data_IF_488405298826
#
_entry.id   IF_488405298826
#
_cell.length_a   1.000
_cell.length_b   1.000
_cell.length_c   1.000
_cell.angle_alpha   90.00
_cell.angle_beta   90.00
_cell.angle_gamma   90.00
#
_symmetry.space_group_name_H-M   'P 1'
#
loop_
_entity.id
_entity.type
_entity.pdbx_description
1 polymer ?
#
# COMPACT_ATOMS: atom_id res chain seq x y z
N UNK A 1 14.13 8.60 13.77
CA UNK A 1 13.42 9.07 12.73
C UNK A 1 13.87 8.58 11.74
N UNK A 2 12.63 8.30 10.74
CA UNK A 2 13.24 8.01 9.24
C UNK A 2 12.27 9.30 8.78
N UNK A 3 12.97 9.36 7.25
CA UNK A 3 12.16 9.96 5.98
C UNK A 3 12.64 8.89 4.64
N UNK A 4 11.66 9.13 4.32
CA UNK A 4 11.53 8.99 2.75
C UNK A 4 10.56 9.26 1.91
N UNK A 5 11.11 9.91 0.29
CA UNK A 5 10.67 10.90 -0.63
C UNK A 5 11.55 10.45 -1.83
N UNK A 6 10.46 10.78 -2.51
CA UNK A 6 11.18 11.10 -4.36
C UNK A 6 12.04 12.05 -4.50
N UNK A 7 12.41 11.87 -5.73
CA UNK A 7 13.09 12.97 -6.08
C UNK A 7 13.83 12.35 -7.25
N UNK A 8 14.34 13.28 -8.04
CA UNK A 8 15.28 13.38 -9.50
C UNK A 8 16.45 13.51 -8.97
N UNK A 9 17.28 12.21 -9.70
CA UNK A 9 18.37 11.92 -9.49
C UNK A 9 19.11 12.36 -11.43
N UNK A 10 18.74 13.21 -11.89
CA UNK A 10 19.14 13.73 -13.31
C UNK A 10 18.95 12.61 -14.61
N UNK A 11 18.10 11.94 -13.93
CA UNK A 11 17.70 11.00 -15.31
C UNK A 11 16.19 10.49 -15.14
N UNK A 12 15.81 10.08 -13.84
CA UNK A 12 14.21 9.41 -13.38
C UNK A 12 14.40 9.85 -12.11
N UNK A 13 12.91 9.80 -11.60
CA UNK A 13 12.39 9.96 -10.18
C UNK A 13 12.91 8.43 -9.34
N UNK A 14 13.60 8.70 -8.44
CA UNK A 14 14.23 7.86 -7.38
C UNK A 14 13.28 7.99 -5.77
N UNK A 15 13.06 7.00 -5.47
CA UNK A 15 12.92 6.98 -3.96
C UNK A 15 14.35 6.72 -3.13
N UNK A 16 14.39 7.94 -1.87
CA UNK A 16 15.73 8.25 -1.33
C UNK A 16 15.07 8.20 0.15
N UNK A 17 15.96 7.67 1.13
CA UNK A 17 15.69 7.97 2.30
C UNK A 17 17.02 8.40 3.04
N UNK A 18 16.69 8.79 4.69
CA UNK A 18 17.59 9.04 5.27
C UNK A 18 17.32 8.86 7.01
N UNK A 19 17.85 8.44 7.77
CA UNK A 19 17.47 8.27 9.35
C UNK A 19 18.19 9.16 9.82
N UNK A 20 17.35 9.61 10.66
CA UNK A 20 18.16 10.86 12.14
C UNK A 20 18.45 9.67 13.37
N UNK A 21 19.54 9.68 13.43
CA UNK A 21 20.60 8.76 14.69
C UNK A 21 20.74 10.01 15.98
N UNK A 22 21.75 8.97 16.94
CA UNK A 22 22.22 9.79 17.88
C UNK A 22 22.86 10.94 17.19
N UNK A 23 24.00 10.33 16.52
CA UNK A 23 25.10 11.42 15.93
C UNK A 23 24.62 12.25 14.29
N UNK A 24 22.92 12.12 14.68
CA UNK A 24 22.90 13.28 13.34
C UNK A 24 21.89 12.05 12.33
N UNK A 25 21.83 13.47 11.31
CA UNK A 25 21.24 12.74 9.73
C UNK A 25 22.31 11.64 8.96
N UNK A 26 21.64 10.20 9.31
CA UNK A 26 22.66 9.37 8.27
C UNK A 26 22.94 10.07 6.84
N UNK A 27 24.24 9.52 5.69
CA UNK A 27 23.63 9.85 5.02
C UNK A 27 22.68 9.29 3.84
N UNK A 28 22.32 9.74 2.49
CA UNK A 28 20.97 9.72 1.80
C UNK A 28 21.68 8.36 0.96
N UNK A 29 20.25 6.98 1.06
CA UNK A 29 20.79 6.27 0.35
C UNK A 29 19.09 5.92 -0.81
N UNK A 30 20.17 5.69 -1.71
CA UNK A 30 18.82 4.85 -2.84
C UNK A 30 17.87 3.72 -2.47
N UNK A 31 16.66 3.80 -2.07
CA UNK A 31 16.06 2.57 -1.99
C UNK A 31 15.45 1.70 -3.13
N UNK A 32 14.53 2.67 -4.16
CA UNK A 32 14.17 2.20 -5.30
C UNK A 32 15.62 1.40 -6.11
N UNK A 33 15.19 -0.02 -6.96
CA UNK A 33 16.29 -0.15 -7.84
C UNK A 33 15.99 -0.55 -9.30
N UNK A 34 16.48 -0.53 -9.82
CA UNK A 34 16.22 -0.13 -11.27
C UNK A 34 15.75 0.79 -11.88
N UNK A 35 15.43 0.83 -13.24
CA UNK A 35 15.51 1.93 -14.36
C UNK A 35 14.12 2.75 -13.99
N UNK A 36 13.01 2.18 -12.86
CA UNK A 36 11.42 2.27 -13.28
C UNK A 36 11.36 3.52 -12.32
N UNK A 37 10.29 4.76 -12.59
CA UNK A 37 10.40 5.98 -11.99
C UNK A 37 9.68 5.51 -10.37
N UNK A 38 10.11 5.48 -9.69
CA UNK A 38 9.98 5.48 -8.30
C UNK A 38 8.99 6.56 -7.49
N UNK A 39 7.71 6.35 -6.90
CA UNK A 39 6.79 7.86 -6.57
C UNK A 39 6.09 7.13 -5.35
N UNK A 40 5.52 8.38 -4.69
CA UNK A 40 4.20 8.29 -3.79
C UNK A 40 4.40 7.19 -2.36
N UNK A 41 6.05 7.60 -1.73
CA UNK A 41 6.28 6.86 -0.89
C UNK A 41 5.72 7.01 0.61
N UNK A 42 5.09 5.61 1.49
CA UNK A 42 4.83 5.74 2.20
C UNK A 42 5.56 4.83 3.16
N UNK A 43 5.68 5.48 4.58
CA UNK A 43 6.55 5.04 5.51
C UNK A 43 5.87 4.82 6.71
N UNK A 44 6.12 3.67 7.15
CA UNK A 44 5.80 3.05 9.06
C UNK A 44 6.84 3.13 9.42
N UNK A 45 7.23 3.09 10.90
CA UNK A 45 8.00 2.44 12.10
C UNK A 45 7.87 1.28 12.40
N UNK A 46 8.38 0.42 12.60
CA UNK A 46 8.27 -0.83 13.00
C UNK A 46 9.67 -1.44 13.96
N UNK A 47 10.03 -1.89 15.17
CA UNK A 47 10.56 -2.21 16.22
C UNK A 47 11.91 -2.43 15.85
N UNK A 48 12.51 -2.72 14.87
CA UNK A 48 14.13 -2.84 14.53
C UNK A 48 14.15 -1.40 13.41
N UNK A 49 13.43 -0.79 12.77
CA UNK A 49 13.56 0.04 11.44
C UNK A 49 12.39 0.93 11.13
N UNK A 50 12.31 0.82 10.00
CA UNK A 50 10.89 1.07 9.48
C UNK A 50 10.73 0.64 8.55
N UNK A 51 9.50 0.13 7.27
CA UNK A 51 9.17 -0.10 6.47
C UNK A 51 8.70 0.96 5.71
N UNK A 52 8.79 0.85 3.80
CA UNK A 52 8.67 1.88 3.20
C UNK A 52 7.79 0.87 2.00
N UNK A 53 7.23 1.32 1.39
CA UNK A 53 6.02 1.23 0.58
C UNK A 53 6.06 2.63 -0.85
N UNK A 54 6.25 2.23 -2.03
CA UNK A 54 6.28 2.97 -3.47
C UNK A 54 5.50 2.43 -4.11
N UNK A 55 5.33 3.54 -5.41
CA UNK A 55 4.98 2.85 -6.74
C UNK A 55 6.30 2.89 -7.42
N UNK A 56 6.56 1.64 -8.10
CA UNK A 56 7.51 2.01 -9.19
C UNK A 56 6.19 2.19 -10.50
N UNK A 57 6.54 3.29 -11.67
CA UNK A 57 6.49 3.53 -13.27
C UNK A 57 7.34 2.98 -13.73
N UNK A 58 6.74 1.92 -14.48
CA UNK A 58 7.45 1.11 -16.02
C UNK A 58 7.07 1.53 -16.66
N UNK A 59 7.62 1.18 -17.96
CA UNK A 59 7.15 1.84 -19.66
C UNK A 59 5.97 1.40 -20.17
N UNK A 60 5.11 2.24 -20.42
CA UNK A 60 3.48 1.84 -20.82
C UNK A 60 2.70 1.60 -19.96
N UNK A 61 2.79 2.46 -19.07
CA UNK A 61 2.07 2.75 -18.03
C UNK A 61 1.98 1.75 -17.04
N UNK A 62 3.20 0.53 -17.00
CA UNK A 62 2.49 -0.26 -15.83
C UNK A 62 3.20 -0.20 -14.63
N UNK A 63 2.41 -0.11 -13.66
CA UNK A 63 2.64 0.16 -12.10
C UNK A 63 3.47 -1.07 -11.32
N UNK A 64 4.22 -1.10 -10.36
CA UNK A 64 4.33 -2.25 -9.16
C UNK A 64 4.57 -1.34 -7.85
N UNK A 65 3.67 -2.69 -7.33
CA UNK A 65 3.89 -2.22 -5.78
C UNK A 65 4.52 -2.64 -5.34
N UNK A 66 5.88 -1.83 -4.21
CA UNK A 66 7.31 -2.04 -4.12
C UNK A 66 7.15 -1.86 -2.38
N UNK A 67 7.67 -2.69 -1.35
CA UNK A 67 8.07 -2.51 -0.22
C UNK A 67 9.48 -2.47 -0.26
N UNK A 68 10.18 -1.97 0.63
CA UNK A 68 11.33 -2.37 1.47
C UNK A 68 11.38 -2.20 2.94
N UNK A 69 12.82 -2.90 4.07
CA UNK A 69 12.90 -2.32 4.86
C UNK A 69 14.18 -1.39 5.31
N UNK A 70 13.48 -0.64 5.99
CA UNK A 70 14.60 0.45 6.33
C UNK A 70 15.41 0.09 7.48
N UNK A 71 16.88 0.14 8.19
CA UNK A 71 17.14 -0.35 9.10
C UNK A 71 18.55 0.59 9.32
N UNK A 72 19.12 1.17 10.53
CA UNK A 72 20.53 1.42 11.28
C UNK A 72 21.22 0.09 11.58
N UNK A 73 22.75 0.32 10.91
CA UNK A 73 23.38 -0.85 11.86
C UNK A 73 24.93 0.01 11.69
N UNK A 74 25.08 -0.07 12.81
CA UNK A 74 26.81 0.69 12.59
C UNK A 74 26.97 2.19 12.55
N UNK A 75 25.61 2.49 12.28
CA UNK A 75 25.11 4.04 12.04
C UNK A 75 24.90 4.78 10.70
N UNK A 76 24.89 3.05 9.91
CA UNK A 76 24.84 3.70 8.21
C UNK A 76 23.54 2.68 8.30
N UNK A 77 22.44 4.02 7.45
CA UNK A 77 21.44 3.50 7.00
C UNK A 77 21.30 2.49 5.90
N UNK A 78 20.18 1.31 5.36
CA UNK A 78 20.31 0.29 4.09
C UNK A 78 18.83 0.17 4.18
N UNK A 79 19.03 -0.20 3.07
CA UNK A 79 18.02 -0.53 2.43
C UNK A 79 17.72 -1.83 2.17
N UNK A 80 16.78 -2.96 3.00
CA UNK A 80 16.85 -4.71 2.62
C UNK A 80 15.67 -4.81 2.71
N UNK A 81 15.48 -6.37 2.16
CA UNK A 81 14.06 -7.19 1.98
C UNK A 81 13.61 -6.48 0.66
N UNK A 82 14.16 -6.32 -0.40
CA UNK A 82 12.98 -5.19 -1.57
C UNK A 82 11.90 -6.58 -2.26
N UNK A 83 10.92 -6.36 -2.02
CA UNK A 83 9.73 -6.85 -1.81
C UNK A 83 8.63 -6.44 -3.27
N UNK A 84 8.41 -6.94 -4.46
CA UNK A 84 7.26 -6.29 -5.61
C UNK A 84 6.30 -7.38 -5.15
N UNK A 85 5.20 -6.80 -4.90
CA UNK A 85 4.22 -7.47 -4.01
C UNK A 85 2.96 -7.11 -5.24
N UNK A 86 3.33 -6.50 -6.06
CA UNK A 86 2.17 -6.69 -7.24
C UNK A 86 2.90 -6.15 -8.56
N UNK A 87 2.83 -6.40 -9.69
CA UNK A 87 3.60 -6.12 -11.20
C UNK A 87 1.52 -5.97 -12.00
N UNK A 88 1.66 -4.67 -12.75
CA UNK A 88 0.61 -4.26 -13.77
C UNK A 88 -0.29 -4.06 -12.97
N UNK A 89 -0.18 -3.00 -11.83
CA UNK A 89 -1.21 -2.39 -11.86
C UNK A 89 -1.63 -1.19 -12.72
N UNK A 90 -2.87 -1.21 -13.15
CA UNK A 90 -3.25 0.08 -14.11
C UNK A 90 -3.82 1.16 -12.86
N UNK A 91 -3.33 2.20 -13.04
CA UNK A 91 -4.01 3.60 -13.08
C UNK A 91 -3.97 3.59 -11.15
N UNK A 92 -3.59 4.71 -10.13
CA UNK A 92 -3.71 5.16 -9.38
C UNK A 92 -3.41 4.11 -8.27
N UNK A 93 -2.65 4.81 -6.51
CA UNK A 93 -1.40 5.83 -7.05
C UNK A 93 -1.69 5.72 -5.61
N UNK A 94 -2.89 5.28 -4.45
CA UNK A 94 -2.81 5.48 -3.05
C UNK A 94 -2.21 4.13 -2.01
N UNK A 95 -1.09 4.37 -2.09
CA UNK A 95 -0.39 3.26 -0.79
C UNK A 95 -0.32 4.23 0.68
N UNK A 96 -0.81 2.98 1.37
CA UNK A 96 -0.39 3.38 3.05
C UNK A 96 0.03 1.82 3.55
N UNK A 97 0.70 2.12 4.72
CA UNK A 97 1.74 1.53 5.37
C UNK A 97 1.76 1.56 6.59
N UNK A 98 1.65 0.70 7.46
CA UNK A 98 1.26 1.13 8.82
C UNK A 98 2.08 -0.11 9.29
N UNK A 99 1.94 -0.25 10.89
CA UNK A 99 2.93 -1.24 11.54
C UNK A 99 2.88 -0.93 12.85
N UNK A 100 2.87 -2.28 14.17
CA UNK A 100 2.82 -1.47 15.35
C UNK A 100 3.91 -2.24 15.71
N UNK A 101 4.51 -1.88 17.16
CA UNK A 101 5.23 -2.61 18.26
C UNK A 101 5.65 -4.01 17.97
N UNK A 102 4.06 -4.72 17.86
CA UNK A 102 4.62 -6.57 17.20
C UNK A 102 5.20 -6.62 16.56
N UNK A 103 5.30 -5.82 15.52
CA UNK A 103 5.98 -6.16 14.15
C UNK A 103 5.35 -6.61 13.32
N UNK A 104 3.76 -6.37 13.34
CA UNK A 104 2.42 -6.63 12.30
C UNK A 104 2.60 -5.21 11.46
N UNK A 105 2.77 -5.63 10.16
CA UNK A 105 3.02 -4.71 9.54
C UNK A 105 1.62 -4.85 8.08
N UNK A 106 0.83 -4.10 7.82
CA UNK A 106 -0.64 -3.97 6.86
C UNK A 106 0.33 -2.82 5.85
N UNK A 107 0.00 -3.46 4.37
CA UNK A 107 -0.26 -2.07 3.51
C UNK A 107 -1.33 -2.64 2.46
N UNK A 108 -1.85 -1.15 2.15
CA UNK A 108 -3.02 -1.00 1.07
C UNK A 108 -2.87 -0.47 0.55
N UNK A 109 -3.07 -0.95 -0.60
CA UNK A 109 -2.72 0.29 -1.90
C UNK A 109 -3.95 -0.08 -2.77
N UNK A 110 -4.45 0.72 -4.05
CA UNK A 110 -5.21 0.71 -5.08
C UNK A 110 -4.52 0.08 -6.29
N UNK A 111 -6.09 -0.46 -6.74
CA UNK A 111 -5.44 -0.90 -8.30
C UNK A 111 -6.61 -0.85 -9.39
N UNK A 112 -6.54 -0.65 -10.60
CA UNK A 112 -7.30 -0.98 -11.30
C UNK A 112 -8.69 -0.48 -11.43
N UNK A 113 -8.47 1.10 -10.96
CA UNK A 113 -8.97 2.18 -10.95
C UNK A 113 -9.93 1.73 -9.79
N UNK A 114 -10.40 1.50 -9.10
CA UNK A 114 -10.80 1.44 -8.23
C UNK A 114 -11.35 0.42 -6.48
N UNK A 115 -9.79 -0.63 -6.70
CA UNK A 115 -10.37 -1.84 -6.11
C UNK A 115 -9.00 -1.53 -4.65
N UNK A 116 -9.75 -1.42 -4.07
CA UNK A 116 -8.37 -1.47 -2.47
C UNK A 116 -8.06 -2.40 -2.09
N UNK A 117 -7.05 -2.88 -2.12
CA UNK A 117 -6.32 -4.49 -1.21
C UNK A 117 -5.44 -4.05 -0.30
N UNK A 118 -5.43 -5.06 0.32
CA UNK A 118 -4.49 -5.13 2.03
C UNK A 118 -3.74 -6.71 1.98
N UNK A 119 -2.90 -6.38 2.31
CA UNK A 119 -1.73 -7.74 2.48
C UNK A 119 -0.90 -6.82 3.83
N UNK A 120 -0.57 -8.24 4.31
CA UNK A 120 0.24 -8.15 5.77
C UNK A 120 1.62 -8.93 5.70
N UNK A 121 2.54 -8.75 6.98
CA UNK A 121 3.25 -9.61 7.25
C UNK A 121 3.93 -9.46 8.61
N UNK A 122 4.77 -10.37 9.17
CA UNK A 122 5.72 -10.23 10.31
C UNK A 122 6.80 -10.00 9.74
N UNK A 123 7.27 -8.84 10.73
CA UNK A 123 9.17 -9.13 10.48
C UNK A 123 9.40 -9.10 9.19
N UNK A 124 10.03 -9.32 8.76
CA UNK A 124 10.83 -9.67 7.11
C UNK A 124 10.35 -10.46 6.30
N UNK A 125 8.96 -11.53 6.67
CA UNK A 125 8.72 -12.49 5.81
C UNK A 125 7.82 -11.76 4.76
N UNK A 126 7.63 -12.54 3.77
CA UNK A 126 7.21 -12.04 2.63
C UNK A 126 5.38 -11.64 2.84
N UNK A 127 4.99 -10.49 2.62
CA UNK A 127 3.93 -10.29 2.11
C UNK A 127 2.92 -11.33 1.70
N UNK A 128 1.80 -11.38 2.56
CA UNK A 128 0.61 -12.28 2.29
C UNK A 128 -0.02 -11.72 0.90
N UNK A 129 -0.92 -12.90 0.30
CA UNK A 129 -1.67 -12.77 -0.61
C UNK A 129 -2.63 -11.14 -0.42
N UNK A 130 -2.39 -10.46 -1.57
CA UNK A 130 -3.77 -9.36 -1.33
C UNK A 130 -4.99 -9.87 -1.30
N UNK A 131 -5.94 -8.70 -0.47
CA UNK A 131 -7.37 -9.77 0.04
C UNK A 131 -8.37 -8.29 -0.93
N UNK A 132 -8.91 -8.55 -1.30
CA UNK A 132 -9.93 -7.12 -1.99
C UNK A 132 -10.46 -6.40 -0.84
N UNK A 133 -10.84 -5.43 -0.20
CA UNK A 133 -11.73 -5.10 0.77
C UNK A 133 -12.68 -3.63 0.44
N UNK A 134 -12.52 -3.08 -0.78
CA UNK A 134 -13.74 -2.68 -1.52
C UNK A 134 -14.67 -3.59 -1.90
N UNK A 135 -15.73 -3.39 -2.50
CA UNK A 135 -16.78 -4.16 -3.19
C UNK A 135 -16.54 -3.92 -4.46
N UNK A 136 -16.25 -4.45 -5.33
CA UNK A 136 -15.50 -4.73 -6.50
C UNK A 136 -17.04 -4.08 -7.48
N UNK A 137 -18.06 -3.39 -7.41
CA UNK A 137 -19.19 -3.33 -7.92
C UNK A 137 -19.08 -1.69 -8.45
N UNK A 138 -18.07 -1.36 -9.36
CA UNK A 138 -17.40 -0.06 -10.27
C UNK A 138 -17.30 1.31 -9.85
N UNK A 139 -17.77 1.04 -8.05
CA UNK A 139 -17.88 1.99 -7.43
C UNK A 139 -16.71 2.45 -6.44
N UNK A 140 -15.74 3.45 -7.01
CA UNK A 140 -14.26 3.63 -6.72
C UNK A 140 -13.78 3.24 -5.32
N UNK A 141 -13.23 2.85 -4.45
CA UNK A 141 -12.33 2.98 -3.32
C UNK A 141 -10.88 3.34 -3.79
N UNK A 142 -10.87 4.50 -2.76
CA UNK A 142 -9.46 5.75 -2.93
C UNK A 142 -8.95 6.06 -1.98
N UNK A 143 -8.02 6.48 -1.93
CA UNK A 143 -6.84 6.79 -1.30
C UNK A 143 -7.18 5.85 0.59
N UNK A 144 -6.48 4.82 1.08
CA UNK A 144 -7.10 3.92 1.70
C UNK A 144 -5.91 5.01 2.17
N UNK A 145 -6.25 4.64 4.55
CA UNK A 145 -5.87 5.07 5.34
C UNK A 145 -5.73 3.45 6.45
N UNK A 146 -4.19 3.33 6.69
CA UNK A 146 -4.06 2.35 7.33
C UNK A 146 -3.93 2.52 8.99
N UNK A 147 -3.93 1.75 10.23
CA UNK A 147 -3.75 1.65 11.44
C UNK A 147 -3.71 0.39 11.55
N UNK A 148 -2.50 -0.12 12.13
CA UNK A 148 -2.29 -1.61 12.79
C UNK A 148 -2.26 -0.95 14.77
N UNK A 149 -2.89 -1.59 15.93
CA UNK A 149 -3.08 -1.38 16.58
C UNK A 149 -2.47 -2.70 17.43
N UNK A 150 -2.11 -2.43 18.62
CA UNK A 150 -1.63 -3.36 19.16
C UNK A 150 -2.12 -4.49 19.60
N UNK A 151 -3.35 -4.31 19.34
CA UNK A 151 -3.72 -5.49 19.57
C UNK A 151 -3.74 -6.55 18.10
N UNK A 152 -2.68 -6.38 17.17
CA UNK A 152 -3.07 -6.62 15.81
C UNK A 152 -4.26 -6.20 15.08
N UNK A 153 -5.39 -5.63 15.34
CA UNK A 153 -6.24 -5.13 14.46
C UNK A 153 -5.74 -4.21 13.34
N UNK A 154 -6.06 -4.39 12.20
CA UNK A 154 -5.71 -3.82 11.21
C UNK A 154 -7.30 -3.00 10.97
N UNK A 155 -7.02 -1.40 11.27
CA UNK A 155 -8.48 -0.19 10.85
C UNK A 155 -7.93 0.19 9.35
N UNK A 156 -9.04 -0.01 8.81
CA UNK A 156 -8.51 0.72 6.97
C UNK A 156 -9.86 1.25 7.16
N UNK A 157 -9.33 2.55 6.63
CA UNK A 157 -10.34 3.47 5.58
C UNK A 157 -10.17 3.68 4.29
N UNK A 158 -11.18 4.10 3.90
CA UNK A 158 -10.99 4.41 2.42
C UNK A 158 -12.17 5.68 1.77
N UNK A 159 -12.12 6.11 0.94
CA UNK A 159 -12.78 6.41 0.34
C UNK A 159 -13.75 5.95 -0.53
N UNK A 160 -15.12 6.16 -0.99
CA UNK A 160 -16.28 4.99 -1.85
C UNK A 160 -16.92 6.55 -2.29
N UNK A 161 -17.16 5.85 -3.48
CA UNK A 161 -17.67 7.15 -4.58
C UNK A 161 -16.88 7.85 -5.68
N UNK A 162 -15.99 7.28 -6.15
CA UNK A 162 -15.47 7.80 -7.34
C UNK A 162 -15.67 7.35 -8.42
N UNK A 163 -16.08 8.32 -9.24
CA UNK A 163 -16.26 7.55 -10.40
C UNK A 163 -16.05 8.22 -11.74
N UNK A 164 -15.33 7.83 -12.86
CA UNK A 164 -14.77 8.25 -13.97
C UNK A 164 -14.06 9.14 -13.72
N UNK A 165 -12.73 9.65 -12.55
CA UNK A 165 -12.00 10.40 -12.10
C UNK A 165 -12.58 11.66 -11.49
N UNK A 166 -14.00 11.68 -10.86
CA UNK A 166 -14.74 12.70 -10.13
C UNK A 166 -15.39 11.61 -8.76
N UNK A 167 -15.37 12.71 -7.64
CA UNK A 167 -15.91 12.50 -6.42
C UNK A 167 -17.40 12.88 -6.91
N UNK A 168 -18.06 11.33 -6.49
CA UNK A 168 -19.80 11.70 -6.95
C UNK A 168 -20.25 12.59 -5.52
N UNK A 169 -21.33 13.03 -5.72
CA UNK A 169 -21.68 13.90 -4.66
C UNK A 169 -22.12 13.59 -3.42
N UNK A 170 -22.08 11.78 -3.42
CA UNK A 170 -22.55 11.23 -2.58
C UNK A 170 -21.87 10.40 -2.00
N UNK A 171 -19.87 10.82 -1.94
CA UNK A 171 -18.69 10.01 -1.66
C UNK A 171 -18.98 10.06 0.12
N UNK A 172 -18.15 8.78 0.16
CA UNK A 172 -18.72 8.38 1.91
C UNK A 172 -16.79 8.06 2.02
N UNK A 173 -16.86 8.07 2.88
CA UNK A 173 -15.64 7.41 4.41
C UNK A 173 -15.96 6.26 4.62
N UNK A 174 -15.68 4.90 3.65
CA UNK A 174 -16.00 3.47 4.58
C UNK A 174 -15.08 3.21 5.38
N UNK A 175 -14.74 2.34 6.24
CA UNK A 175 -14.23 2.10 7.62
C UNK A 175 -14.32 0.46 7.98
N UNK A 176 -13.40 0.03 7.52
CA UNK A 176 -13.40 -1.54 8.43
C UNK A 176 -12.84 -1.78 8.90
N UNK A 177 -12.22 -3.14 10.02
CA UNK A 177 -11.54 -3.73 10.92
C UNK A 177 -11.30 -4.97 10.51
N UNK A 178 -9.94 -5.40 10.98
CA UNK A 178 -10.19 -6.66 11.24
C UNK A 178 -8.63 -7.20 11.09
N UNK A 179 -8.76 -8.80 11.91
CA UNK A 179 -7.38 -9.41 12.48
C UNK A 179 -6.72 -9.96 11.49
N UNK A 180 -5.47 -10.09 11.22
CA UNK A 180 -4.77 -11.28 10.17
C UNK A 180 -5.24 -12.71 9.82
N UNK A 181 -6.22 -13.12 10.65
CA UNK A 181 -6.53 -14.46 10.83
C UNK A 181 -8.07 -14.68 9.81
N UNK A 182 -9.08 -13.18 10.39
CA UNK A 182 -10.20 -12.93 9.11
C UNK A 182 -9.65 -12.59 8.24
N UNK A 183 -8.63 -11.57 7.73
CA UNK A 183 -8.00 -11.52 6.55
C UNK A 183 -7.49 -12.53 5.59
N UNK A 184 -7.22 -13.83 6.31
CA UNK A 184 -6.39 -14.43 5.85
C UNK A 184 -7.84 -15.68 5.39
N UNK A 185 -9.19 -15.28 5.70
CA UNK A 185 -10.35 -16.27 5.56
C UNK A 185 -10.87 -15.36 4.27
N UNK A 186 -10.66 -14.69 3.66
CA UNK A 186 -11.44 -13.71 2.71
C UNK A 186 -10.83 -14.63 1.82
N UNK A 187 -11.96 -14.64 0.72
CA UNK A 187 -11.14 -15.24 -0.71
C UNK A 187 -9.96 -14.56 -1.74
N UNK A 188 -9.72 -15.37 -2.21
CA UNK A 188 -8.72 -15.01 -2.75
C UNK A 188 -9.05 -13.63 -3.72
N UNK A 189 -8.16 -12.63 -4.31
CA UNK A 189 -8.64 -11.29 -5.36
C UNK A 189 -8.23 -12.65 -6.60
N UNK A 190 -9.32 -12.16 -7.18
CA UNK A 190 -9.25 -12.85 -8.43
C UNK A 190 -9.77 -11.41 -9.50
N UNK A 191 -8.43 -11.22 -9.95
CA UNK A 191 -8.26 -9.85 -10.88
C UNK A 191 -9.42 -9.69 -11.83
N UNK A 192 -10.04 -8.65 -12.09
CA UNK A 192 -11.13 -9.20 -13.60
C UNK A 192 -10.05 -9.18 -14.71
N UNK A 193 -11.15 -9.57 -15.40
CA UNK A 193 -9.75 -9.99 -17.00
C UNK A 193 -9.62 -8.61 -17.35
N UNK A 194 -8.95 -7.73 -17.95
CA UNK A 194 -8.47 -6.47 -18.50
C UNK A 194 -9.45 -5.94 -19.16
N UNK A 195 -10.50 -7.09 -19.70
CA UNK A 195 -11.29 -6.21 -21.07
C UNK A 195 -12.67 -5.29 -19.57
N UNK A 196 -12.04 -4.25 -19.45
CA UNK A 196 -13.48 -3.11 -19.24
C UNK A 196 -14.85 -3.13 -19.82
N UNK A 197 -14.85 -4.09 -20.36
CA UNK A 197 -16.46 -3.81 -21.48
C UNK A 197 -17.10 -4.59 -20.20
N UNK A 198 -16.65 -5.70 -19.76
CA UNK A 198 -17.94 -6.57 -19.09
C UNK A 198 -18.66 -5.89 -18.34
N UNK A 199 -19.51 -6.15 -17.52
CA UNK A 199 -20.58 -5.62 -16.70
C UNK A 199 -20.44 -6.71 -15.45
N UNK A 200 -19.96 -5.51 -14.48
CA UNK A 200 -19.60 -6.34 -12.76
C UNK A 200 -21.11 -7.10 -12.35
N UNK A 201 -20.69 -8.40 -12.16
CA UNK A 201 -21.58 -9.28 -11.39
C UNK A 201 -22.79 -8.68 -10.27
N UNK A 202 -23.77 -8.23 -9.87
CA UNK A 202 -24.54 -7.79 -9.28
C UNK A 202 -24.41 -8.38 -8.10
N UNK A 203 -23.78 -9.37 -7.85
CA UNK A 203 -23.61 -10.05 -6.52
C UNK A 203 -23.22 -9.70 -5.34
N UNK A 204 -22.32 -8.27 -5.65
CA UNK A 204 -21.57 -7.61 -4.12
C UNK A 204 -22.05 -6.76 -3.65
N UNK A 205 -23.80 -6.63 -3.48
CA UNK A 205 -24.63 -5.80 -2.81
C UNK A 205 -25.21 -6.17 -1.61
N UNK A 206 -24.12 -6.43 -0.69
CA UNK A 206 -24.22 -5.83 0.38
C UNK A 206 -23.81 -5.03 1.08
N UNK A 207 -24.60 -3.46 0.92
CA UNK A 207 -24.30 -2.33 1.65
C UNK A 207 -24.51 -2.45 3.31
N UNK A 208 -22.99 -1.82 3.04
CA UNK A 208 -22.38 -1.63 5.55
C UNK A 208 -23.57 -1.05 5.38
N UNK A 209 -24.43 -0.28 4.79
CA UNK A 209 -25.88 0.71 5.64
C UNK A 209 -26.56 -0.47 5.99
N UNK A 210 -26.51 -1.64 6.36
CA UNK A 210 -27.43 -2.49 7.66
C UNK A 210 -26.72 -2.80 8.46
N UNK A 211 -25.73 -2.05 8.79
CA UNK A 211 -25.30 -2.43 10.22
C UNK A 211 -25.82 -1.33 11.39
N UNK A 212 -26.79 -1.62 12.37
CA UNK A 212 -27.51 -0.72 12.99
C UNK A 212 -26.08 -0.16 14.17
#
# INVERSE_FOLDING_TARGET
LYVAYDGFDGKQYKLFARARTAAGWSEEIVVSQGEDWASTPWIAAKPDGAVVGWYDYGYMAVYSVRSADLTVRDGALTAVNPQCLKEGVDWYLDLHVASNSSGLQAMAYTRSKYDVLVCTRRGSEPWSRPVLMSYGDGHCGVHPKLLVDEDDTIHLMWQFGFKNGHMERNAQVIYNHLTPAELAQQPDYVAPPSDFTQPIPATADKRLDEHP
#
